data_IF_439425953117
#
_entry.id   IF_439425953117
#
_cell.length_a   1.000
_cell.length_b   1.000
_cell.length_c   1.000
_cell.angle_alpha   90.00
_cell.angle_beta   90.00
_cell.angle_gamma   90.00
#
_symmetry.space_group_name_H-M   'P 1'
#
loop_
_entity.id
_entity.type
_entity.pdbx_description
1 polymer ?
#
# COMPACT_ATOMS: atom_id res chain seq x y z
N UNK A 1 13.47 3.77 0.83
CA UNK A 1 14.23 4.85 1.45
C UNK A 1 14.47 5.76 0.88
N UNK A 2 15.73 5.50 0.13
CA UNK A 2 16.48 6.60 -0.79
C UNK A 2 15.40 7.55 -1.67
N UNK A 3 14.65 7.04 -2.17
CA UNK A 3 13.34 8.04 -2.64
C UNK A 3 12.46 9.01 -1.86
N UNK A 4 12.19 8.79 -0.52
CA UNK A 4 11.63 9.51 0.87
C UNK A 4 12.88 10.37 1.12
N UNK A 5 14.03 9.71 1.35
CA UNK A 5 14.50 11.22 1.70
C UNK A 5 14.84 11.95 0.92
N UNK A 6 15.06 11.94 -0.35
CA UNK A 6 15.52 12.87 -1.88
C UNK A 6 13.93 13.67 -2.53
N UNK A 7 12.40 12.93 -1.55
CA UNK A 7 11.31 13.37 -2.35
C UNK A 7 10.66 13.67 -1.47
N UNK A 8 10.69 13.06 -0.44
CA UNK A 8 9.87 13.22 0.81
C UNK A 8 8.74 12.17 0.63
N UNK A 9 7.91 11.43 2.28
CA UNK A 9 6.97 10.63 2.04
C UNK A 9 5.82 11.13 1.05
N UNK A 10 5.56 12.22 1.18
CA UNK A 10 4.00 12.68 0.80
C UNK A 10 3.93 12.77 -0.83
N UNK A 11 5.54 12.91 -1.49
CA UNK A 11 5.43 12.64 -2.84
C UNK A 11 5.66 11.22 -3.51
N UNK A 12 6.18 10.48 -2.67
CA UNK A 12 6.31 9.59 -2.96
C UNK A 12 5.23 8.13 -2.56
N UNK A 13 3.93 8.84 -1.65
CA UNK A 13 2.82 7.94 -1.47
C UNK A 13 1.59 7.48 -2.38
N UNK A 14 1.64 8.59 -3.47
CA UNK A 14 0.70 8.31 -4.62
C UNK A 14 1.25 6.96 -5.88
N UNK A 15 2.90 7.29 -6.11
CA UNK A 15 3.13 6.36 -6.73
C UNK A 15 3.58 5.11 -5.82
N UNK A 16 3.25 5.12 -4.95
CA UNK A 16 3.70 3.75 -3.95
C UNK A 16 2.68 2.80 -4.34
N UNK A 17 1.22 3.45 -4.00
CA UNK A 17 0.06 3.00 -3.63
C UNK A 17 -0.50 2.73 -5.39
N UNK A 18 -0.05 3.31 -5.94
CA UNK A 18 0.11 2.73 -7.62
C UNK A 18 0.76 1.46 -7.89
N UNK A 19 1.96 1.49 -7.63
CA UNK A 19 2.68 0.29 -7.70
C UNK A 19 2.46 -0.82 -7.07
N UNK A 20 1.40 -0.56 -6.10
CA UNK A 20 1.56 -1.46 -4.95
C UNK A 20 -0.14 -2.19 -5.95
N UNK A 21 -0.98 -1.52 -6.45
CA UNK A 21 -2.08 -1.78 -7.02
C UNK A 21 -1.79 -2.60 -8.53
N UNK A 22 -0.55 -2.24 -9.40
CA UNK A 22 -0.26 -2.76 -10.80
C UNK A 22 0.28 -3.67 -10.31
N UNK A 23 1.06 -3.81 -9.55
CA UNK A 23 1.33 -5.50 -8.89
C UNK A 23 0.42 -6.24 -8.46
N UNK A 24 -0.52 -5.92 -8.35
CA UNK A 24 -1.51 -7.45 -7.91
C UNK A 24 -2.03 -7.14 -9.21
N UNK A 25 -2.42 -6.48 -10.07
CA UNK A 25 -3.01 -6.59 -11.24
C UNK A 25 -1.95 -7.56 -12.23
N UNK A 26 -0.88 -8.21 -12.16
CA UNK A 26 0.38 -8.68 -12.83
C UNK A 26 -0.29 -10.38 -12.29
N UNK A 27 -1.18 -10.86 -11.47
CA UNK A 27 -1.36 -11.56 -11.19
C UNK A 27 -2.71 -12.20 -12.13
N UNK A 28 -3.17 -11.45 -12.85
CA UNK A 28 -3.98 -11.66 -13.75
C UNK A 28 -3.30 -12.57 -14.99
N UNK A 29 -2.04 -12.45 -14.82
CA UNK A 29 -1.63 -12.78 -16.44
C UNK A 29 -1.01 -14.47 -15.73
N UNK A 30 -1.08 -14.65 -14.32
CA UNK A 30 -1.13 -15.87 -13.94
C UNK A 30 -1.93 -16.94 -14.55
N UNK A 31 -3.47 -16.87 -14.14
CA UNK A 31 -4.31 -16.96 -14.16
C UNK A 31 -4.60 -17.21 -15.28
N UNK A 32 -4.08 -16.80 -16.49
CA UNK A 32 -3.64 -17.35 -18.25
C UNK A 32 -3.31 -18.26 -18.42
N UNK A 33 -1.72 -18.17 -17.95
CA UNK A 33 -0.44 -18.83 -18.56
C UNK A 33 0.02 -19.81 -16.82
N UNK A 34 -1.15 -20.64 -16.70
CA UNK A 34 -0.66 -21.41 -15.48
C UNK A 34 0.66 -22.36 -16.02
N UNK A 35 1.20 -22.35 -14.91
CA UNK A 35 2.56 -23.61 -14.97
C UNK A 35 3.66 -22.61 -15.26
N UNK A 36 3.72 -21.28 -15.72
CA UNK A 36 5.06 -20.65 -16.31
C UNK A 36 5.87 -19.91 -14.89
N UNK A 37 6.80 -21.08 -14.35
CA UNK A 37 8.18 -20.21 -13.54
C UNK A 37 8.72 -19.12 -13.85
N UNK A 38 8.75 -19.18 -14.80
CA UNK A 38 10.03 -17.58 -15.23
C UNK A 38 8.96 -16.22 -14.94
N UNK A 39 7.59 -16.42 -15.32
CA UNK A 39 6.41 -15.38 -15.29
C UNK A 39 6.45 -15.47 -13.73
N UNK A 40 5.89 -16.28 -12.93
CA UNK A 40 5.87 -16.49 -11.46
C UNK A 40 6.85 -15.50 -10.50
N UNK A 41 8.16 -15.96 -11.02
CA UNK A 41 9.33 -15.17 -10.59
C UNK A 41 9.79 -13.45 -10.81
N UNK A 42 9.14 -13.06 -12.14
CA UNK A 42 9.05 -12.01 -12.21
C UNK A 42 7.47 -10.87 -11.14
N UNK A 43 6.69 -11.48 -11.63
CA UNK A 43 5.59 -11.48 -10.42
C UNK A 43 6.14 -11.54 -8.80
N UNK A 44 6.11 -12.19 -8.51
CA UNK A 44 6.70 -12.34 -7.10
C UNK A 44 7.37 -10.83 -6.56
N UNK A 45 8.55 -10.69 -7.76
CA UNK A 45 9.68 -9.77 -7.57
C UNK A 45 9.24 -8.78 -7.56
N UNK A 46 8.04 -8.07 -8.77
CA UNK A 46 7.13 -7.13 -8.81
C UNK A 46 6.67 -6.73 -7.13
N UNK A 47 5.68 -7.21 -7.11
CA UNK A 47 5.36 -7.70 -5.98
C UNK A 47 5.77 -7.02 -4.38
N UNK A 48 7.10 -8.12 -4.34
CA UNK A 48 7.74 -7.77 -3.15
C UNK A 48 8.14 -6.13 -3.17
N UNK A 49 8.97 -5.88 -4.84
CA UNK A 49 9.63 -4.47 -4.75
C UNK A 49 8.01 -3.48 -4.48
N UNK A 50 7.01 -3.82 -4.44
CA UNK A 50 5.88 -2.58 -4.67
C UNK A 50 5.68 -2.24 -3.37
N UNK A 51 5.47 -3.69 -2.57
CA UNK A 51 5.57 -3.83 -1.14
C UNK A 51 6.35 -3.21 0.08
N UNK A 52 7.74 -3.49 -0.96
CA UNK A 52 8.65 -3.27 -0.01
C UNK A 52 8.72 -1.42 0.49
N UNK A 53 8.75 -0.67 -1.52
CA UNK A 53 8.25 0.50 -1.30
C UNK A 53 7.12 1.32 -0.67
N UNK A 54 5.72 0.51 -0.98
CA UNK A 54 4.50 1.44 -0.42
C UNK A 54 5.11 0.97 1.51
N UNK A 55 5.51 -0.23 2.28
CA UNK A 55 5.97 -0.13 3.42
C UNK A 55 6.95 1.00 4.41
N UNK A 56 7.77 1.16 3.48
CA UNK A 56 9.25 2.38 3.28
C UNK A 56 8.44 3.51 3.56
N UNK A 57 7.28 3.93 2.79
CA UNK A 57 6.86 4.91 2.56
C UNK A 57 6.21 4.97 3.84
N UNK A 58 5.27 4.05 3.84
CA UNK A 58 4.19 3.99 4.96
C UNK A 58 4.95 4.28 5.89
N UNK A 59 5.92 3.71 6.77
CA UNK A 59 6.20 3.96 7.77
C UNK A 59 7.26 5.15 8.14
N UNK A 60 7.73 6.03 6.97
CA UNK A 60 8.01 7.37 6.81
C UNK A 60 6.95 8.15 7.31
N UNK A 61 5.91 7.89 6.43
CA UNK A 61 4.32 8.94 6.64
C UNK A 61 3.66 9.01 7.77
N UNK A 62 4.00 7.61 8.58
CA UNK A 62 3.25 7.40 9.84
C UNK A 62 3.97 8.00 10.72
N UNK A 63 5.60 7.88 10.77
CA UNK A 63 6.47 8.77 11.28
C UNK A 63 6.36 10.18 11.73
N UNK A 64 5.92 11.06 10.18
CA UNK A 64 5.68 12.04 10.21
C UNK A 64 3.75 13.10 11.18
N UNK A 65 3.35 11.92 10.98
CA UNK A 65 2.28 11.80 11.61
C UNK A 65 2.19 11.98 13.76
N UNK A 66 3.51 11.03 13.64
CA UNK A 66 3.70 11.19 15.21
C UNK A 66 4.36 12.28 15.97
N UNK A 67 3.37 12.86 16.68
CA UNK A 67 3.99 14.07 17.78
C UNK A 67 5.39 13.84 18.37
N UNK A 68 6.46 14.69 18.44
CA UNK A 68 7.79 14.49 19.35
C UNK A 68 7.27 13.74 20.30
N UNK A 69 6.21 14.27 21.06
CA UNK A 69 6.32 14.50 22.88
C UNK A 69 5.89 12.86 22.71
N UNK A 70 5.02 12.15 22.29
CA UNK A 70 4.34 11.08 22.22
C UNK A 70 4.72 10.08 20.94
N UNK A 71 6.05 9.86 20.77
CA UNK A 71 6.59 8.87 19.28
C UNK A 71 5.91 7.56 20.14
N UNK A 72 6.51 6.80 20.69
CA UNK A 72 6.67 5.90 20.72
C UNK A 72 4.93 5.08 20.95
N UNK A 73 3.79 5.67 21.68
CA UNK A 73 2.86 5.84 21.75
C UNK A 73 1.98 5.84 20.68
N UNK A 74 2.27 7.21 20.30
CA UNK A 74 1.40 7.37 18.59
C UNK A 74 1.59 6.67 17.28
N UNK A 75 2.57 6.12 17.29
CA UNK A 75 3.97 4.82 16.34
C UNK A 75 2.82 3.78 16.65
N UNK A 76 2.85 3.43 17.83
CA UNK A 76 2.27 2.04 18.05
C UNK A 76 0.84 1.65 17.63
N UNK A 77 0.12 2.85 18.41
CA UNK A 77 -0.79 3.33 17.94
C UNK A 77 -1.60 3.09 16.11
N UNK A 78 -0.76 4.03 15.42
CA UNK A 78 -1.18 3.50 14.36
C UNK A 78 -0.78 2.34 13.59
N UNK A 79 0.65 1.84 14.18
CA UNK A 79 0.78 0.90 13.14
C UNK A 79 -0.28 -0.19 13.25
N UNK A 80 -0.50 -0.37 14.80
CA UNK A 80 -1.05 -1.22 15.22
C UNK A 80 -2.91 -1.02 14.17
N UNK A 81 -2.95 -0.41 14.06
CA UNK A 81 -4.23 -0.04 13.47
C UNK A 81 -4.10 -0.46 11.54
N UNK A 82 -2.98 -0.21 11.28
CA UNK A 82 -2.88 -0.41 10.35
C UNK A 82 -2.75 -2.46 9.77
N UNK A 83 -2.02 -2.66 10.47
CA UNK A 83 -1.93 -4.48 11.20
C UNK A 83 -2.85 -4.68 11.24
N UNK A 84 -3.94 -4.80 11.77
CA UNK A 84 -5.37 -5.31 12.50
C UNK A 84 -6.25 -5.17 11.07
N UNK A 85 -6.17 -4.03 10.88
CA UNK A 85 -7.15 -3.56 9.49
C UNK A 85 -6.32 -4.53 8.55
N UNK A 86 -5.57 -4.62 8.15
CA UNK A 86 -5.25 -5.49 7.16
C UNK A 86 -5.51 -7.09 7.44
N UNK A 87 -5.27 -7.40 8.25
CA UNK A 87 -5.24 -9.03 8.69
C UNK A 87 -6.98 -9.41 8.65
N UNK A 88 -7.84 -8.58 9.29
CA UNK A 88 -9.09 -8.49 8.82
C UNK A 88 -9.79 -8.78 7.80
N UNK A 89 -9.01 -7.74 6.49
CA UNK A 89 -9.72 -7.96 5.76
C UNK A 89 -8.59 -8.90 4.71
N UNK A 90 -7.41 -9.05 4.98
CA UNK A 90 -6.99 -10.27 4.58
C UNK A 90 -7.36 -11.37 5.28
N UNK A 91 -7.75 -11.80 6.08
CA UNK A 91 -8.83 -12.69 6.93
C UNK A 91 -10.15 -13.37 5.68
N UNK A 92 -10.86 -12.65 5.92
CA UNK A 92 -12.03 -12.27 4.85
C UNK A 92 -11.26 -12.68 3.83
N UNK A 93 -10.42 -12.63 2.67
CA UNK A 93 -10.10 -12.67 1.58
C UNK A 93 -10.34 -14.05 1.13
N UNK A 94 -10.13 -15.17 1.72
CA UNK A 94 -10.67 -16.41 1.19
C UNK A 94 -12.24 -16.33 0.81
N UNK A 95 -13.26 -15.77 1.37
CA UNK A 95 -13.84 -16.31 1.23
C UNK A 95 -14.64 -15.43 -0.17
N UNK A 96 -14.19 -13.96 0.04
CA UNK A 96 -14.08 -13.38 -1.45
C UNK A 96 -13.84 -14.14 -2.75
N UNK A 97 -11.92 -14.61 -2.89
CA UNK A 97 -11.76 -15.30 -3.54
C UNK A 97 -12.78 -16.61 -3.97
N UNK A 98 -13.71 -17.20 -2.62
CA UNK A 98 -14.45 -17.68 -2.95
C UNK A 98 -15.72 -17.61 -3.78
N UNK A 99 -15.67 -16.64 -4.10
CA UNK A 99 -16.80 -16.44 -4.94
C UNK A 99 -16.84 -15.51 -5.92
N UNK A 100 -15.99 -15.25 -6.08
CA UNK A 100 -15.38 -14.09 -7.47
C UNK A 100 -14.30 -14.66 -8.24
N UNK A 101 -13.58 -15.78 -7.80
CA UNK A 101 -12.16 -16.25 -8.19
C UNK A 101 -11.05 -15.48 -8.14
N UNK A 102 -9.99 -16.22 -8.00
CA UNK A 102 -8.65 -14.87 -7.94
C UNK A 102 -8.81 -13.96 -9.03
N UNK A 103 -9.26 -14.27 -10.16
CA UNK A 103 -8.87 -13.18 -11.41
C UNK A 103 -9.96 -11.96 -11.06
N UNK A 104 -11.24 -12.12 -10.58
CA UNK A 104 -12.13 -11.06 -9.99
C UNK A 104 -11.29 -10.59 -8.17
N UNK A 105 -10.76 -11.12 -7.77
CA UNK A 105 -10.25 -11.14 -6.54
C UNK A 105 -8.68 -10.09 -6.70
N UNK A 106 -8.09 -9.97 -7.82
CA UNK A 106 -7.22 -9.24 -7.87
C UNK A 106 -7.86 -7.54 -8.73
N UNK A 107 -8.49 -7.96 -9.76
CA UNK A 107 -9.52 -6.64 -9.52
C UNK A 107 -9.78 -6.09 -8.92
N UNK A 108 -10.89 -6.80 -7.42
CA UNK A 108 -11.02 -5.66 -7.16
C UNK A 108 -10.08 -5.53 -5.84
N UNK A 109 -9.36 -5.66 -5.67
CA UNK A 109 -7.71 -5.53 -4.99
C UNK A 109 -7.28 -4.19 -5.04
N UNK A 110 -7.17 -4.50 -6.72
CA UNK A 110 -6.49 -3.18 -7.44
C UNK A 110 -7.31 -1.87 -7.69
N UNK A 111 -8.95 -2.03 -7.28
CA UNK A 111 -9.73 -1.08 -7.34
C UNK A 111 -10.30 -0.66 -6.28
N UNK A 112 -9.68 -1.72 -5.04
CA UNK A 112 -10.26 -1.16 -3.68
C UNK A 112 -8.70 0.19 -3.05
N UNK A 113 -7.66 0.01 -3.74
CA UNK A 113 -6.27 0.76 -4.04
C UNK A 113 -7.42 2.69 -4.02
N UNK A 114 -8.07 2.80 -5.37
CA UNK A 114 -8.43 3.72 -5.35
C UNK A 114 -9.08 4.39 -4.60
N UNK A 115 -10.20 4.01 -3.13
CA UNK A 115 -10.45 5.01 -2.52
C UNK A 115 -9.41 5.72 -1.86
N UNK A 116 -8.41 4.87 -1.33
CA UNK A 116 -6.89 5.04 -0.60
C UNK A 116 -6.22 6.15 -1.72
N UNK A 117 -6.22 6.48 -2.69
CA UNK A 117 -5.44 7.40 -3.29
C UNK A 117 -6.59 8.93 -3.41
N UNK A 118 -7.84 8.50 -3.83
CA UNK A 118 -8.64 9.64 -3.61
C UNK A 118 -8.81 10.14 -2.00
N UNK A 119 -8.82 9.99 -1.07
CA UNK A 119 -8.28 10.12 0.12
C UNK A 119 -6.86 10.61 0.77
N UNK A 120 -6.06 10.38 -0.28
CA UNK A 120 -4.78 10.76 -0.22
C UNK A 120 -4.42 12.32 -0.86
N UNK A 121 -4.88 12.51 -2.25
CA UNK A 121 -5.10 13.63 -2.64
C UNK A 121 -6.25 14.68 -1.92
N UNK A 122 -7.50 13.98 -1.28
CA UNK A 122 -7.83 14.93 -0.42
C UNK A 122 -7.58 15.38 0.62
N UNK A 123 -6.63 14.81 1.47
CA UNK A 123 -5.76 15.17 2.87
C UNK A 123 -4.58 15.90 2.46
N UNK A 124 -3.60 15.69 1.56
CA UNK A 124 -2.55 15.98 0.66
C UNK A 124 -2.69 17.61 1.35
N UNK A 125 -2.99 18.60 0.63
CA UNK A 125 -3.44 19.82 0.45
C UNK A 125 -3.55 20.76 2.59
N UNK A 126 -3.92 19.69 3.12
CA UNK A 126 -3.94 20.37 4.65
C UNK A 126 -2.53 19.37 4.95
N UNK A 127 -2.08 19.03 4.75
CA UNK A 127 -0.99 18.05 5.37
C UNK A 127 0.29 18.98 4.92
N UNK A 128 0.22 19.77 3.75
CA UNK A 128 1.26 20.64 3.55
C UNK A 128 0.95 21.64 3.87
N UNK A 129 -0.16 22.35 4.46
CA UNK A 129 -0.21 23.14 5.44
C UNK A 129 0.27 23.62 6.55
N UNK A 130 0.08 22.29 7.37
CA UNK A 130 0.93 22.07 8.35
C UNK A 130 2.29 22.15 8.61
N UNK A 131 2.66 21.46 7.25
CA UNK A 131 4.33 21.46 7.14
C UNK A 131 4.87 22.68 7.11
N UNK A 132 4.20 23.41 6.48
CA UNK A 132 4.35 24.96 6.41
C UNK A 132 4.25 26.33 7.57
N UNK A 133 3.41 25.53 8.05
CA UNK A 133 2.98 26.33 9.70
C UNK A 133 3.76 26.22 10.90
N UNK A 134 4.66 24.97 10.64
CA UNK A 134 6.11 24.77 11.74
C UNK A 134 7.38 25.15 11.21
#
# INVERSE_FOLDING_TARGET
>A
GAAVLRWGAERCMPWALVAAALSNLLFLLLTWHHGSMPLFVVMISGDNFSTGLLGTVAVAFLSDLTDHRYTATQYALFSSLTVVSGKLIGGLSGFIVGTVGFSGFFIFSCLATLPALVVWFWVRPRLLQHHAAN
#
